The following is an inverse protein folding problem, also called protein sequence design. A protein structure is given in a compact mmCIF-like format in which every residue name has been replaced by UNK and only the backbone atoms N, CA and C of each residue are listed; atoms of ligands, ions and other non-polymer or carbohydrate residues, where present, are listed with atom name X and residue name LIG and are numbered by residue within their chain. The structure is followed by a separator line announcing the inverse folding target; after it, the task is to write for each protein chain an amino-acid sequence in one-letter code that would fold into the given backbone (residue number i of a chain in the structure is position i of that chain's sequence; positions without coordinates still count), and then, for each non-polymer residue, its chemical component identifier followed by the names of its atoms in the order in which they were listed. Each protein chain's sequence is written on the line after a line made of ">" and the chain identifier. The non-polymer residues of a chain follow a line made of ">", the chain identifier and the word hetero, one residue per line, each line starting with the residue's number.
data_IF_250703274415
#
_entry.id   IF_250703274415
#
_cell.length_a   1.000
_cell.length_b   1.000
_cell.length_c   1.000
_cell.angle_alpha   90.00
_cell.angle_beta   90.00
_cell.angle_gamma   90.00
#
_symmetry.space_group_name_H-M   'P 1'
#
loop_
_entity.id
_entity.type
_entity.pdbx_description
1 polymer ?
#
# COMPACT_ATOMS: atom_id res chain seq x y z
N UNK A 1 -13.35 0.27 20.65
CA UNK A 1 -12.97 1.13 19.52
C UNK A 1 -13.73 2.28 19.07
N UNK A 2 -13.34 3.00 19.08
CA UNK A 2 -13.69 4.73 19.19
C UNK A 2 -14.36 4.59 17.95
N UNK A 3 -15.47 4.58 17.85
CA UNK A 3 -16.54 5.03 16.04
C UNK A 3 -16.06 6.63 15.92
N UNK A 4 -15.12 6.72 15.03
CA UNK A 4 -15.38 8.43 14.96
C UNK A 4 -16.15 8.60 13.81
N UNK A 5 -17.20 9.01 13.42
CA UNK A 5 -17.70 9.80 12.39
C UNK A 5 -17.19 9.27 11.19
N UNK A 6 -17.02 8.92 9.71
CA UNK A 6 -16.11 8.98 8.73
C UNK A 6 -16.10 10.27 8.34
N UNK A 7 -15.05 10.98 8.10
CA UNK A 7 -14.43 12.18 7.30
C UNK A 7 -14.60 11.88 5.82
N UNK A 8 -15.50 12.64 5.13
CA UNK A 8 -15.66 12.38 3.52
C UNK A 8 -14.30 12.19 3.17
N UNK A 9 -14.61 11.16 2.17
CA UNK A 9 -12.96 10.81 1.51
C UNK A 9 -12.21 11.60 0.78
N UNK A 10 -12.58 12.72 0.20
CA UNK A 10 -12.21 13.91 -0.30
C UNK A 10 -11.24 14.29 0.23
N UNK A 11 -11.75 14.66 2.05
CA UNK A 11 -10.46 15.50 3.15
C UNK A 11 -9.32 14.00 3.02
N UNK A 12 -9.87 12.85 3.06
CA UNK A 12 -8.85 11.90 3.26
C UNK A 12 -7.48 11.78 2.41
N UNK A 13 -7.87 12.21 0.93
CA UNK A 13 -7.06 12.53 -0.39
C UNK A 13 -6.31 13.72 0.05
N UNK A 14 -6.53 14.88 0.24
CA UNK A 14 -5.66 15.49 0.75
C UNK A 14 -4.64 15.69 2.21
N UNK A 15 -5.00 14.55 2.77
CA UNK A 15 -3.84 14.70 4.04
C UNK A 15 -2.74 13.77 3.38
N UNK A 16 -1.91 14.62 3.46
CA UNK A 16 -0.29 14.14 3.31
C UNK A 16 0.32 13.63 4.16
N UNK A 17 -0.26 13.80 5.53
CA UNK A 17 0.90 13.70 6.88
C UNK A 17 0.84 12.76 6.63
N UNK A 18 1.89 11.47 6.75
CA UNK A 18 1.74 9.95 6.82
C UNK A 18 1.24 9.29 5.98
N UNK A 19 0.87 10.06 4.40
CA UNK A 19 0.71 9.55 3.69
C UNK A 19 1.77 8.43 2.86
N UNK A 20 1.63 7.24 2.59
CA UNK A 20 2.29 6.00 1.97
C UNK A 20 2.59 6.50 0.72
N UNK A 21 2.44 8.22 -0.28
CA UNK A 21 2.45 8.42 -0.83
C UNK A 21 3.82 9.16 -1.08
N UNK A 22 4.47 9.84 0.26
CA UNK A 22 5.96 9.74 0.42
C UNK A 22 6.83 9.39 0.57
N UNK A 23 6.51 7.96 0.54
CA UNK A 23 7.70 6.60 0.88
C UNK A 23 7.41 5.61 -0.43
N UNK A 24 6.39 6.14 -1.66
CA UNK A 24 6.48 5.28 -2.74
C UNK A 24 6.95 6.37 -3.77
N UNK A 25 7.15 7.49 -3.52
CA UNK A 25 6.98 9.05 -4.77
C UNK A 25 8.26 8.77 -5.90
N UNK A 26 9.16 8.10 -5.55
CA UNK A 26 10.16 8.15 -5.89
C UNK A 26 10.35 7.15 -7.50
N UNK A 27 9.31 5.70 -6.58
CA UNK A 27 8.82 4.80 -8.23
C UNK A 27 7.65 4.94 -8.96
N UNK A 28 6.91 6.50 -8.05
CA UNK A 28 6.00 6.51 -9.22
C UNK A 28 6.47 7.52 -10.39
N UNK A 29 7.19 8.33 -9.40
CA UNK A 29 7.79 9.50 -10.40
C UNK A 29 8.48 8.80 -11.75
N UNK A 30 9.33 8.12 -11.20
CA UNK A 30 10.16 7.28 -12.56
C UNK A 30 9.04 6.44 -13.66
N UNK A 31 8.40 5.91 -13.18
CA UNK A 31 7.46 4.80 -14.28
C UNK A 31 6.42 6.21 -14.80
N UNK A 32 6.08 6.93 -14.15
CA UNK A 32 5.37 8.54 -15.05
C UNK A 32 6.15 8.75 -16.29
N UNK A 33 8.01 9.20 -15.54
CA UNK A 33 8.73 9.73 -16.62
C UNK A 33 9.18 8.72 -17.73
N UNK A 34 9.02 7.43 -17.41
CA UNK A 34 9.59 6.07 -18.20
C UNK A 34 8.34 6.31 -19.25
N UNK A 35 7.25 6.15 -18.80
CA UNK A 35 5.78 6.45 -19.81
C UNK A 35 5.60 7.54 -20.54
N UNK A 36 6.20 8.73 -20.16
CA UNK A 36 5.64 10.15 -20.89
C UNK A 36 6.96 10.43 -21.49
N UNK A 37 8.15 9.73 -21.72
CA UNK A 37 9.09 9.59 -22.68
C UNK A 37 9.01 8.47 -23.87
N UNK A 38 8.16 7.50 -23.11
CA UNK A 38 7.86 6.54 -24.45
C UNK A 38 6.85 7.09 -24.71
N UNK A 39 6.13 7.92 -24.38
CA UNK A 39 4.96 8.39 -25.35
C UNK A 39 5.19 9.63 -26.33
N UNK A 40 6.35 9.99 -25.83
CA UNK A 40 6.91 11.40 -26.51
C UNK A 40 7.44 11.28 -27.91
N UNK A 41 8.49 10.25 -27.57
CA UNK A 41 9.47 9.64 -28.39
C UNK A 41 8.45 8.82 -29.81
N UNK A 42 7.31 8.52 -29.47
CA UNK A 42 6.59 8.10 -30.23
C UNK A 42 7.00 7.58 -31.86
N UNK A 43 7.97 6.69 -31.86
CA UNK A 43 8.39 5.91 -33.24
C UNK A 43 9.49 6.78 -33.78
N UNK A 44 10.64 7.65 -33.24
CA UNK A 44 11.29 8.14 -34.11
C UNK A 44 12.76 7.87 -33.84
N UNK A 45 12.70 6.74 -32.65
CA UNK A 45 13.86 6.18 -32.39
C UNK A 45 14.07 4.39 -32.50
N UNK A 46 13.17 3.60 -32.64
CA UNK A 46 12.63 2.33 -33.10
C UNK A 46 12.46 2.15 -34.29
N UNK A 47 12.80 2.07 -35.47
CA UNK A 47 12.09 1.69 -37.12
C UNK A 47 11.52 -0.03 -36.93
N UNK A 48 12.47 -0.25 -35.80
CA UNK A 48 12.23 -1.85 -35.61
C UNK A 48 11.00 -1.97 -34.61
N UNK A 49 10.01 -2.16 -34.87
CA UNK A 49 8.33 -2.19 -34.52
C UNK A 49 8.93 -3.34 -33.38
N UNK A 50 9.27 -3.58 -32.36
CA UNK A 50 9.54 -4.55 -31.42
C UNK A 50 7.95 -4.58 -30.68
N UNK A 51 7.24 -6.03 -30.83
CA UNK A 51 5.67 -5.92 -30.55
C UNK A 51 6.09 -6.40 -29.25
N UNK A 52 5.56 -5.66 -28.11
CA UNK A 52 5.72 -5.35 -26.96
C UNK A 52 3.51 -6.20 -26.39
N UNK A 53 4.14 -7.48 -26.44
CA UNK A 53 2.57 -7.80 -26.08
C UNK A 53 2.46 -7.60 -24.68
N UNK A 54 0.78 -7.59 -24.28
CA UNK A 54 0.71 -7.15 -22.54
C UNK A 54 0.96 -8.46 -21.87
N UNK A 55 0.40 -9.65 -22.83
CA UNK A 55 0.39 -10.74 -22.20
C UNK A 55 1.40 -11.29 -21.11
N UNK A 56 2.80 -11.15 -21.41
CA UNK A 56 3.77 -11.80 -20.27
C UNK A 56 3.33 -10.56 -18.41
N UNK A 57 2.46 -9.76 -19.26
CA UNK A 57 2.72 -8.12 -17.94
C UNK A 57 1.93 -8.41 -16.90
N UNK A 58 0.80 -9.07 -17.60
CA UNK A 58 -0.80 -9.67 -16.96
C UNK A 58 -0.25 -10.84 -16.09
N UNK A 59 0.20 -11.77 -16.39
CA UNK A 59 0.46 -13.10 -16.04
C UNK A 59 1.72 -12.58 -14.74
N UNK A 60 2.65 -11.74 -15.00
CA UNK A 60 3.92 -11.49 -13.51
C UNK A 60 3.18 -10.15 -13.02
N UNK A 61 1.52 -9.85 -13.36
CA UNK A 61 1.38 -8.81 -12.45
C UNK A 61 -0.19 -9.75 -11.26
N UNK A 62 -0.82 -10.41 -12.22
CA UNK A 62 -1.33 -11.10 -11.53
C UNK A 62 -0.84 -12.34 -10.07
N UNK A 63 0.41 -12.82 -10.19
CA UNK A 63 0.68 -13.69 -9.30
C UNK A 63 1.25 -12.97 -8.39
N UNK A 64 2.11 -11.38 -9.36
CA UNK A 64 2.02 -10.32 -7.46
C UNK A 64 1.09 -10.06 -6.61
N UNK A 65 0.04 -9.83 -7.31
CA UNK A 65 -1.21 -9.47 -6.84
C UNK A 65 -1.52 -10.20 -5.43
N UNK A 66 -1.44 -11.92 -5.85
CA UNK A 66 -1.82 -12.80 -5.27
C UNK A 66 -0.85 -12.82 -4.09
N UNK A 67 0.34 -12.80 -3.89
CA UNK A 67 1.46 -12.64 -3.80
C UNK A 67 1.28 -11.68 -1.88
N UNK A 68 1.47 -10.07 -2.86
CA UNK A 68 0.94 -8.77 -2.01
C UNK A 68 -0.45 -9.53 -0.89
N UNK A 69 -1.63 -10.32 -1.51
CA UNK A 69 -2.70 -10.72 -0.40
C UNK A 69 -2.50 -11.14 0.60
N UNK A 70 -1.68 -12.71 0.34
CA UNK A 70 -0.92 -12.96 1.89
C UNK A 70 0.21 -12.45 2.52
N UNK A 71 1.20 -11.52 1.59
CA UNK A 71 1.81 -10.63 2.66
C UNK A 71 1.22 -9.72 3.43
N UNK A 72 -0.33 -9.41 2.96
CA UNK A 72 -0.63 -8.08 3.46
C UNK A 72 -1.88 -9.16 4.65
N UNK A 73 -2.29 -10.01 4.74
CA UNK A 73 -3.40 -10.53 5.41
C UNK A 73 -2.13 -11.24 6.45
N UNK A 74 -0.94 -11.83 6.28
CA UNK A 74 0.26 -11.91 7.59
C UNK A 74 0.44 -10.74 7.78
N UNK A 75 0.90 -9.77 8.11
CA UNK A 75 1.47 -8.72 8.08
C UNK A 75 0.27 -7.68 9.26
N UNK A 76 -1.15 -8.15 8.36
CA UNK A 76 -2.25 -7.07 9.53
C UNK A 76 -2.53 -8.01 10.70
N UNK A 77 -2.36 -9.38 10.12
CA UNK A 77 -2.71 -10.40 11.41
C UNK A 77 -1.60 -10.04 12.52
N UNK A 78 -0.22 -10.07 12.83
CA UNK A 78 0.67 -9.36 13.48
C UNK A 78 0.69 -8.33 14.20
N UNK A 79 0.08 -7.26 13.13
CA UNK A 79 0.25 -5.73 13.52
C UNK A 79 -1.02 -6.11 14.57
N UNK A 80 -2.47 -6.42 14.66
CA UNK A 80 -3.34 -6.77 15.35
C UNK A 80 -3.29 -7.25 16.48
N UNK A 81 -2.50 -8.89 16.48
CA UNK A 81 -2.03 -9.33 17.32
C UNK A 81 -1.44 -8.51 18.49
N UNK A 82 -0.36 -7.84 18.32
CA UNK A 82 0.56 -6.73 18.99
C UNK A 82 -0.21 -5.71 19.80
N UNK A 83 -1.75 -5.18 19.09
CA UNK A 83 -2.84 -4.50 19.92
C UNK A 83 -3.31 -5.11 20.99
N UNK A 84 -3.76 -6.71 20.71
CA UNK A 84 -4.62 -7.59 21.71
C UNK A 84 -3.41 -7.56 23.05
N UNK A 85 -2.43 -7.63 22.34
CA UNK A 85 -1.85 -8.10 23.70
C UNK A 85 -1.43 -6.90 24.30
N UNK A 86 -0.84 -5.97 23.76
CA UNK A 86 -1.22 -4.45 24.40
C UNK A 86 -2.59 -4.20 25.66
N UNK A 87 -3.25 -4.74 24.57
CA UNK A 87 -4.64 -4.74 25.61
C UNK A 87 -5.01 -5.43 26.73
N UNK A 88 -4.39 -6.52 26.69
CA UNK A 88 -4.58 -7.57 27.87
C UNK A 88 -3.47 -6.98 28.86
N UNK A 89 -2.52 -6.31 28.57
CA UNK A 89 -1.63 -6.19 29.51
C UNK A 89 -2.21 -4.97 30.24
N UNK A 90 -2.87 -3.97 29.67
CA UNK A 90 -3.27 -2.88 30.20
C UNK A 90 -4.87 -3.33 30.98
N UNK A 91 -5.59 -3.91 30.72
CA UNK A 91 -6.86 -5.25 31.66
C UNK A 91 -5.80 -5.67 32.95
N UNK A 92 -4.84 -6.29 32.50
CA UNK A 92 -4.50 -6.89 33.67
C UNK A 92 -3.89 -5.76 34.98
N UNK A 93 -3.25 -5.03 34.62
CA UNK A 93 -2.49 -3.73 35.40
C UNK A 93 -4.18 -3.04 36.13
N UNK A 94 -5.01 -2.87 35.11
CA UNK A 94 -5.95 -2.52 35.84
C UNK A 94 -6.38 -3.23 37.07
N UNK A 95 -6.63 -4.79 37.08
CA UNK A 95 -7.44 -5.87 37.70
C UNK A 95 -6.10 -5.76 38.90
N UNK A 96 -5.20 -5.59 39.02
CA UNK A 96 -4.15 -5.47 40.02
C UNK A 96 -4.38 -4.20 41.35
N UNK A 97 -4.77 -3.18 40.71
CA UNK A 97 -4.79 -1.74 41.44
C UNK A 97 -6.11 -1.89 41.83
N UNK A 98 -7.24 -2.77 41.41
CA UNK A 98 -8.29 -2.94 41.95
C UNK A 98 -8.83 -4.04 42.86
N UNK A 99 -7.65 -5.14 42.77
CA UNK A 99 -7.58 -6.31 43.98
C UNK A 99 -6.83 -6.01 45.29
N UNK A 100 -6.92 -4.78 45.91
CA UNK A 100 -6.30 -4.60 47.22
C UNK A 100 -7.22 -3.84 47.77
#
# INVERSE_FOLDING_TARGET
>A
MIIRERPAAWRLFFVLRGSILHRIKWEVATTVTISLLVTLLHGRVFETKITLTPIPFSLIGLALAIFLGFRNSTTYDRWWEGRRLWGDLVILKGSEINGG
#
